data_IF_498806808861
#
_entry.id   IF_498806808861
#
_cell.length_a   1.000
_cell.length_b   1.000
_cell.length_c   1.000
_cell.angle_alpha   90.00
_cell.angle_beta   90.00
_cell.angle_gamma   90.00
#
_symmetry.space_group_name_H-M   'P 1'
#
loop_
_entity.id
_entity.type
_entity.pdbx_description
1 polymer ?
#
# COMPACT_ATOMS: atom_id res chain seq x y z
N UNK A 1 8.34 14.74 1.55
CA UNK A 1 6.94 13.91 1.20
C UNK A 1 7.51 13.02 1.59
N UNK A 2 6.35 11.87 1.76
CA UNK A 2 6.14 10.63 2.75
C UNK A 2 6.71 9.54 1.66
N UNK A 3 6.13 10.09 0.62
CA UNK A 3 6.17 8.80 -0.33
C UNK A 3 7.89 8.29 -0.41
N UNK A 4 8.59 9.04 -0.72
CA UNK A 4 9.94 8.97 -1.07
C UNK A 4 11.21 8.66 0.16
N UNK A 5 10.32 8.90 1.42
CA UNK A 5 11.27 8.17 2.25
C UNK A 5 10.77 6.55 2.61
N UNK A 6 9.26 6.53 2.06
CA UNK A 6 9.01 4.97 1.82
C UNK A 6 9.83 4.07 0.55
N UNK A 7 9.72 4.69 -0.55
CA UNK A 7 10.55 4.29 -1.34
C UNK A 7 11.60 3.94 -0.99
N UNK A 8 12.47 4.95 -0.08
CA UNK A 8 13.80 4.24 0.36
C UNK A 8 13.88 3.04 0.77
N UNK A 9 13.29 2.57 1.85
CA UNK A 9 12.59 1.67 2.50
C UNK A 9 12.27 0.18 1.35
N UNK A 10 12.11 0.08 0.49
CA UNK A 10 11.49 -0.33 -0.36
C UNK A 10 12.36 -1.74 -0.63
N UNK A 11 12.45 -2.49 -0.85
CA UNK A 11 14.08 -3.64 -1.33
C UNK A 11 14.20 -3.25 -2.85
N UNK A 12 15.37 -3.11 -2.90
CA UNK A 12 15.67 -2.82 -4.59
C UNK A 12 15.25 -3.68 -5.66
N UNK A 13 14.71 -3.45 -6.43
CA UNK A 13 13.80 -4.28 -7.61
C UNK A 13 12.38 -4.81 -7.64
N UNK A 14 11.74 -4.31 -6.85
CA UNK A 14 10.35 -4.19 -6.24
C UNK A 14 9.64 -2.84 -7.23
N UNK A 15 9.41 -3.27 -8.21
CA UNK A 15 9.03 -2.55 -9.36
C UNK A 15 7.83 -2.51 -9.13
N UNK A 16 6.70 -3.67 -8.88
CA UNK A 16 5.24 -3.52 -8.52
C UNK A 16 4.87 -2.47 -6.94
N UNK A 17 5.82 -2.80 -5.65
CA UNK A 17 5.29 -2.43 -4.17
C UNK A 17 6.21 -0.94 -4.39
N UNK A 18 6.79 -0.16 -5.50
CA UNK A 18 7.15 1.22 -5.96
C UNK A 18 5.73 1.86 -6.51
N UNK A 19 5.26 0.94 -7.80
CA UNK A 19 4.15 1.61 -8.44
C UNK A 19 2.68 1.72 -7.47
N UNK A 20 2.54 0.50 -6.41
CA UNK A 20 1.52 0.56 -5.38
C UNK A 20 1.63 2.03 -4.49
N UNK A 21 3.09 2.27 -4.31
CA UNK A 21 2.98 3.52 -3.20
C UNK A 21 2.68 4.92 -4.00
N UNK A 22 3.36 4.87 -5.51
CA UNK A 22 3.20 5.80 -6.25
C UNK A 22 1.77 5.98 -6.41
N UNK A 23 0.60 4.74 -6.18
CA UNK A 23 -0.81 5.23 -6.77
C UNK A 23 -1.14 5.52 -5.82
N UNK A 24 -1.01 5.38 -4.53
CA UNK A 24 -1.18 6.26 -3.15
C UNK A 24 -1.01 7.41 -3.04
N UNK A 25 -0.05 7.74 -3.52
CA UNK A 25 0.63 9.18 -3.34
C UNK A 25 0.09 9.61 -4.72
N UNK A 26 -0.80 9.72 -5.43
CA UNK A 26 -1.37 10.32 -5.92
C UNK A 26 -2.83 10.17 -5.99
N UNK A 27 -3.14 9.25 -5.90
CA UNK A 27 -5.00 8.89 -5.62
C UNK A 27 -5.10 8.93 -4.49
N UNK A 28 -4.58 9.13 -3.30
CA UNK A 28 -5.04 8.92 -1.87
C UNK A 28 -5.69 7.26 -1.45
N UNK A 29 -6.53 7.44 -0.67
CA UNK A 29 -6.93 6.06 0.12
C UNK A 29 -7.44 5.25 -1.03
N UNK A 30 -7.66 4.45 -1.48
CA UNK A 30 -8.03 2.93 -2.33
C UNK A 30 -8.26 1.83 -1.76
N UNK A 31 -8.99 1.22 -2.50
CA UNK A 31 -9.32 -0.45 -2.14
C UNK A 31 -8.23 -1.02 -3.02
N UNK A 32 -8.37 -2.68 -2.84
CA UNK A 32 -7.57 -3.17 -3.78
C UNK A 32 -7.79 -3.13 -5.27
N UNK A 33 -9.38 -3.19 -5.64
CA UNK A 33 -9.53 -3.16 -6.35
C UNK A 33 -9.21 -2.05 -7.48
N UNK A 34 -9.36 -0.59 -6.81
CA UNK A 34 -8.65 0.59 -7.61
C UNK A 34 -7.74 0.54 -7.25
N UNK A 35 -6.28 0.31 -6.56
CA UNK A 35 -5.47 0.18 -5.96
C UNK A 35 -4.80 -0.53 -7.49
N UNK A 36 -5.23 -1.90 -8.13
CA UNK A 36 -5.41 -3.10 -9.01
C UNK A 36 -5.54 -2.43 -10.20
N UNK A 37 -6.15 -1.71 -10.95
CA UNK A 37 -6.84 -0.84 -11.66
C UNK A 37 -5.34 0.24 -12.03
N UNK A 38 -5.34 1.21 -11.08
CA UNK A 38 -4.35 2.16 -10.95
C UNK A 38 -2.69 1.79 -11.42
N UNK A 39 -2.22 0.08 -10.47
CA UNK A 39 -1.16 -0.14 -10.88
C UNK A 39 -1.08 -1.16 -12.21
N UNK A 40 -2.22 -1.54 -12.44
CA UNK A 40 -2.58 -2.05 -14.50
C UNK A 40 -2.13 -0.73 -15.29
N UNK A 41 -2.54 0.22 -14.93
CA UNK A 41 -2.74 1.07 -16.07
C UNK A 41 -1.37 1.71 -16.16
N UNK A 42 -0.20 1.77 -15.02
CA UNK A 42 0.71 2.27 -15.18
C UNK A 42 1.71 1.15 -15.75
N UNK A 43 1.70 -0.37 -15.53
CA UNK A 43 2.67 -1.06 -15.91
C UNK A 43 2.11 -1.94 -16.86
N UNK A 44 0.71 -1.68 -17.33
CA UNK A 44 0.27 -2.74 -18.48
C UNK A 44 -0.24 -4.10 -17.99
N UNK A 45 0.59 -4.33 -16.97
CA UNK A 45 0.65 -6.30 -16.48
C UNK A 45 0.61 -6.27 -14.81
N UNK A 46 -0.57 -6.47 -14.31
CA UNK A 46 -0.32 -6.62 -12.47
C UNK A 46 -1.32 -7.80 -12.57
N UNK A 47 -0.88 -8.58 -11.72
CA UNK A 47 -1.84 -9.85 -11.14
C UNK A 47 -2.52 -9.46 -9.94
N UNK A 48 -3.74 -9.34 -9.93
CA UNK A 48 -4.35 -9.40 -8.37
C UNK A 48 -3.71 -10.04 -7.34
N UNK A 49 -3.33 -11.27 -7.50
CA UNK A 49 -3.19 -11.69 -6.64
C UNK A 49 -0.98 -11.77 -5.98
N UNK A 50 -0.29 -11.27 -6.84
CA UNK A 50 0.91 -10.74 -6.68
C UNK A 50 0.46 -9.30 -5.97
N UNK A 51 -0.64 -8.33 -6.42
CA UNK A 51 -0.69 -6.94 -5.66
C UNK A 51 -0.94 -7.35 -4.51
N UNK A 52 -2.06 -8.38 -4.05
CA UNK A 52 -2.43 -8.45 -2.72
C UNK A 52 -1.64 -9.21 -2.11
N UNK A 53 -0.22 -9.53 -2.75
CA UNK A 53 0.77 -10.45 -1.64
C UNK A 53 1.59 -9.49 -1.11
N UNK A 54 2.07 -8.43 -2.46
CA UNK A 54 2.72 -7.26 -1.86
C UNK A 54 2.34 -6.12 -1.03
N UNK A 55 0.99 -6.12 -1.66
CA UNK A 55 0.26 -4.99 -0.47
C UNK A 55 0.30 -5.58 0.78
N UNK A 56 0.07 -6.65 1.27
CA UNK A 56 0.34 -7.64 2.39
C UNK A 56 1.69 -7.06 3.59
N UNK A 57 2.67 -7.51 2.60
CA UNK A 57 4.12 -7.13 3.04
C UNK A 57 4.37 -5.83 3.23
N UNK A 58 3.67 -4.80 2.48
CA UNK A 58 3.90 -3.13 2.60
C UNK A 58 3.13 -3.31 4.29
N UNK A 59 2.01 -3.44 4.28
CA UNK A 59 1.11 -3.53 5.82
C UNK A 59 1.66 -3.79 6.43
N UNK A 60 2.88 -5.07 6.48
CA UNK A 60 3.57 -5.85 7.43
C UNK A 60 4.81 -5.32 7.92
N UNK A 61 5.36 -4.26 7.02
CA UNK A 61 6.46 -3.63 7.18
C UNK A 61 5.99 -2.06 7.57
N UNK A 62 4.92 -1.89 8.00
CA UNK A 62 4.18 -0.22 8.13
C UNK A 62 4.52 0.48 7.49
N UNK A 63 4.85 0.24 5.77
CA UNK A 63 5.14 0.78 4.87
C UNK A 63 3.54 1.66 4.56
N UNK A 64 2.52 0.78 4.38
CA UNK A 64 1.07 1.75 4.05
C UNK A 64 0.28 0.93 5.27
N UNK A 65 -0.98 1.62 5.22
CA UNK A 65 -2.00 1.80 6.20
C UNK A 65 -3.42 1.64 5.97
N UNK A 66 -4.42 0.58 6.23
CA UNK A 66 -5.53 0.50 6.36
C UNK A 66 -5.73 1.30 6.76
N UNK A 67 -6.64 2.71 6.54
CA UNK A 67 -8.16 3.43 6.87
C UNK A 67 -8.92 3.08 6.83
N UNK A 68 -9.96 3.57 8.14
CA UNK A 68 -11.51 3.00 8.40
C UNK A 68 -11.93 3.84 7.46
N UNK A 69 -13.19 3.43 7.17
CA UNK A 69 -14.05 3.80 6.00
C UNK A 69 -15.54 3.07 5.50
N UNK A 70 -16.23 2.95 4.35
CA UNK A 70 -16.72 2.11 3.94
C UNK A 70 -16.06 1.16 2.96
N UNK A 71 -15.90 0.15 3.30
CA UNK A 71 -14.84 -1.09 2.77
C UNK A 71 -13.54 -1.28 3.34
N UNK A 72 -12.60 -1.97 3.23
CA UNK A 72 -11.26 -2.11 2.76
C UNK A 72 -10.43 -1.12 2.14
N UNK A 73 -9.55 0.41 3.20
CA UNK A 73 -8.97 0.90 1.87
C UNK A 73 -7.31 1.17 2.83
N UNK A 74 -6.75 1.70 1.61
CA UNK A 74 -5.37 1.43 1.60
C UNK A 74 -4.53 2.93 1.54
N UNK A 75 -4.16 3.44 2.35
CA UNK A 75 -3.27 4.64 2.25
C UNK A 75 -1.79 4.78 3.00
N UNK A 76 -1.14 5.97 2.56
CA UNK A 76 0.45 6.19 3.05
C UNK A 76 0.14 6.47 4.48
N UNK A 77 0.81 6.62 5.28
CA UNK A 77 1.38 7.06 7.35
C UNK A 77 1.42 8.14 6.62
N UNK A 78 0.49 9.26 7.41
CA UNK A 78 0.48 10.59 7.23
C UNK A 78 1.72 10.72 8.54
N UNK A 79 2.71 10.28 9.41
CA UNK A 79 4.18 10.68 9.70
C UNK A 79 5.18 9.16 9.71
N UNK A 80 5.88 9.20 8.95
CA UNK A 80 7.29 8.20 9.25
C UNK A 80 8.29 8.55 10.09
N UNK A 81 7.50 8.96 11.46
CA UNK A 81 8.43 9.75 12.45
C UNK A 81 7.88 9.35 14.02
N UNK A 82 7.20 7.84 14.06
CA UNK A 82 6.86 7.16 15.03
C UNK A 82 6.85 5.72 15.27
N UNK A 83 7.66 4.76 14.89
CA UNK A 83 7.68 2.93 15.80
C UNK A 83 6.05 2.89 16.59
N UNK A 84 5.13 2.87 16.23
CA UNK A 84 3.88 2.49 16.99
C UNK A 84 2.94 2.10 15.78
N UNK A 85 2.85 1.01 15.72
CA UNK A 85 0.57 0.71 15.84
C UNK A 85 0.02 0.65 14.77
N UNK A 86 -0.57 -0.45 14.53
CA UNK A 86 -1.27 -1.27 13.23
C UNK A 86 -1.47 -2.28 12.91
N UNK A 87 -1.34 -3.35 13.50
CA UNK A 87 -2.04 -4.35 13.65
C UNK A 87 -3.45 -4.43 14.49
N UNK A 88 -4.73 -4.06 13.93
CA UNK A 88 -6.10 -4.96 14.07
C UNK A 88 -6.85 -4.41 12.95
N UNK A 89 -7.42 -5.21 12.58
CA UNK A 89 -8.43 -6.09 12.27
C UNK A 89 -8.24 -7.41 11.79
N UNK A 90 -7.85 -8.20 13.17
CA UNK A 90 -7.98 -9.52 12.98
C UNK A 90 -10.10 -9.50 13.60
N UNK A 91 -10.52 -10.10 11.92
CA UNK A 91 -12.31 -10.76 12.25
C UNK A 91 -11.45 -12.04 13.07
N UNK A 92 -11.63 -12.23 14.32
CA UNK A 92 -12.74 -13.30 15.10
C UNK A 92 -13.40 -13.14 15.29
N UNK A 93 -14.62 -13.87 15.07
CA UNK A 93 -16.08 -14.08 15.38
C UNK A 93 -17.60 -14.02 14.58
#
# INVERSE_FOLDING_TARGET
MVAEQVLRRLPRGDEISRHIIEALAEGGPMNISELTRAVRARRGRASRRIIRERLQRLLGMGLVVEVEGHGRKFDLPTSLGGQGLGTKAQKAE
#
